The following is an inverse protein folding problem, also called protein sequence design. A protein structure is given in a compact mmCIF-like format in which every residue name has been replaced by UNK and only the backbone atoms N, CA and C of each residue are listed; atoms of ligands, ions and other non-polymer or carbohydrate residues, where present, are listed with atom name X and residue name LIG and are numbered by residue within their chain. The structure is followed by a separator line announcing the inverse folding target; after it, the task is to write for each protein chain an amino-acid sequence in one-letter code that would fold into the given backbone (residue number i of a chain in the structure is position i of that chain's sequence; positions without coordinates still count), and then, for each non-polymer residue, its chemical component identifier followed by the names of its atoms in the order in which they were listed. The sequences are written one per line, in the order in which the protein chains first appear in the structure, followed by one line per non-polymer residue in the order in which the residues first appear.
data_IF_127419609546
#
_entry.id   IF_127419609546
#
_cell.length_a   1.000
_cell.length_b   1.000
_cell.length_c   1.000
_cell.angle_alpha   90.00
_cell.angle_beta   90.00
_cell.angle_gamma   90.00
#
_symmetry.space_group_name_H-M   'P 1'
#
loop_
_entity.id
_entity.type
_entity.pdbx_description
1 polymer ?
#
# COMPACT_ATOMS: atom_id res chain seq x y z
N UNK A 1 -4.30 29.50 9.59
CA UNK A 1 -5.01 29.41 7.90
C UNK A 1 -5.65 28.57 8.26
N UNK A 2 -6.57 28.45 6.98
CA UNK A 2 -8.09 27.70 6.95
C UNK A 2 -7.71 26.17 6.64
N UNK A 3 -8.51 25.37 7.59
CA UNK A 3 -8.28 23.65 6.89
C UNK A 3 -9.41 24.24 6.07
N UNK A 4 -9.22 24.25 4.49
CA UNK A 4 -9.53 23.65 3.51
C UNK A 4 -9.20 22.34 3.46
N UNK A 5 -9.36 21.17 4.01
CA UNK A 5 -9.60 20.03 4.07
C UNK A 5 -9.32 19.57 2.62
N UNK A 6 -8.24 18.84 1.90
CA UNK A 6 -7.74 18.99 0.48
C UNK A 6 -8.84 17.95 0.05
N UNK A 7 -9.95 17.57 -1.22
CA UNK A 7 -10.08 16.83 -1.37
C UNK A 7 -9.53 15.82 -2.45
N UNK A 8 -9.50 14.58 -1.84
CA UNK A 8 -8.55 13.25 -2.88
C UNK A 8 -10.10 12.77 -3.23
N UNK A 9 -11.15 12.93 -3.14
CA UNK A 9 -12.61 12.08 -3.64
C UNK A 9 -12.72 12.14 -5.17
N UNK A 10 -12.21 12.46 -6.03
CA UNK A 10 -11.86 12.64 -7.65
C UNK A 10 -10.77 12.37 -8.03
N UNK A 11 -9.44 11.89 -7.21
CA UNK A 11 -7.89 12.03 -7.28
C UNK A 11 -8.11 10.57 -7.88
N UNK A 12 -7.06 10.39 -8.81
CA UNK A 12 -6.71 9.29 -9.23
C UNK A 12 -5.89 8.45 -8.13
N UNK A 13 -6.17 6.77 -8.16
CA UNK A 13 -5.90 6.17 -7.13
C UNK A 13 -4.58 5.15 -7.55
N UNK A 14 -3.30 5.14 -7.10
CA UNK A 14 -2.60 4.15 -7.66
C UNK A 14 -2.48 3.06 -6.53
N UNK A 15 -2.35 1.80 -6.66
CA UNK A 15 -2.43 0.45 -5.65
C UNK A 15 -1.02 0.08 -5.91
N UNK A 16 -0.37 -0.39 -5.03
CA UNK A 16 0.45 -0.60 -5.29
C UNK A 16 0.44 -2.47 -4.32
N UNK A 17 0.45 -3.72 -4.75
CA UNK A 17 -0.10 -4.77 -4.02
C UNK A 17 0.84 -5.53 -3.99
N UNK A 18 1.77 -5.95 -2.97
CA UNK A 18 2.76 -6.80 -3.15
C UNK A 18 1.36 -8.05 -2.32
N UNK A 19 1.34 -8.77 -3.80
CA UNK A 19 0.48 -10.28 -3.88
C UNK A 19 1.16 -11.45 -3.10
N UNK A 20 2.27 -11.22 -2.49
CA UNK A 20 3.20 -12.44 -1.47
C UNK A 20 2.63 -12.41 -0.46
N UNK A 21 2.84 -11.00 -0.37
CA UNK A 21 2.26 -10.81 1.54
C UNK A 21 1.51 -10.70 1.61
N UNK A 22 0.11 -10.12 1.16
CA UNK A 22 -1.44 -10.27 0.58
C UNK A 22 -2.16 -11.14 -0.71
N UNK A 23 -2.26 -12.16 -0.44
CA UNK A 23 -2.53 -12.92 -1.61
C UNK A 23 -3.70 -12.87 -1.83
N UNK A 24 -4.03 -13.59 -3.36
CA UNK A 24 -5.45 -13.16 -3.58
C UNK A 24 -6.65 -13.83 -2.47
N UNK A 25 -7.75 -13.02 -1.98
CA UNK A 25 -8.47 -14.16 -0.91
C UNK A 25 -9.01 -15.36 -1.32
N UNK A 26 -9.14 -16.15 -0.42
CA UNK A 26 -9.79 -17.49 -0.50
C UNK A 26 -10.85 -17.72 -1.72
N UNK A 27 -10.89 -18.74 -2.49
CA UNK A 27 -12.35 -18.18 -3.18
C UNK A 27 -12.34 -17.60 -4.19
N UNK A 28 -11.36 -16.80 -4.33
CA UNK A 28 -11.60 -15.61 -4.67
C UNK A 28 -10.10 -15.61 -6.37
N UNK A 29 -10.58 -15.32 -7.94
CA UNK A 29 -9.63 -15.39 -8.59
C UNK A 29 -8.84 -13.45 -8.53
N UNK A 30 -8.17 -13.26 -9.38
CA UNK A 30 -6.89 -12.20 -9.03
C UNK A 30 -7.88 -11.02 -9.45
N UNK A 31 -8.92 -11.53 -11.09
CA UNK A 31 -9.82 -10.27 -11.72
C UNK A 31 -10.87 -9.90 -10.59
N UNK A 32 -11.49 -10.98 -9.73
CA UNK A 32 -12.33 -10.74 -8.33
C UNK A 32 -11.75 -10.08 -7.68
N UNK A 33 -10.72 -10.11 -7.03
CA UNK A 33 -10.03 -9.18 -6.31
C UNK A 33 -9.45 -8.24 -5.96
N UNK A 34 -9.33 -7.81 -7.50
CA UNK A 34 -8.95 -6.04 -8.05
C UNK A 34 -9.94 -5.56 -8.21
N UNK A 35 -11.49 -6.07 -8.69
CA UNK A 35 -12.87 -5.60 -8.64
C UNK A 35 -13.48 -5.21 -7.33
N UNK A 36 -12.99 -5.95 -6.25
CA UNK A 36 -13.44 -5.31 -5.06
C UNK A 36 -12.47 -4.40 -4.69
N UNK A 37 -11.52 -4.50 -4.75
CA UNK A 37 -10.36 -3.07 -4.32
C UNK A 37 -10.85 -1.96 -4.74
N UNK A 38 -11.27 -1.75 -6.34
CA UNK A 38 -12.10 -1.04 -6.86
C UNK A 38 -13.15 -0.21 -6.06
N UNK A 39 -14.08 -1.61 -5.88
CA UNK A 39 -15.37 -1.05 -5.51
C UNK A 39 -15.24 -0.86 -4.04
N UNK A 40 -14.17 -0.99 -2.74
CA UNK A 40 -13.86 -1.04 -1.76
C UNK A 40 -13.74 0.70 -1.89
N UNK A 41 -12.65 0.98 -2.26
CA UNK A 41 -11.95 2.19 -2.86
C UNK A 41 -13.38 3.08 -3.06
N UNK A 42 -14.01 2.63 -3.88
CA UNK A 42 -15.39 3.85 -4.66
C UNK A 42 -16.38 4.02 -3.30
N UNK A 43 -16.84 2.98 -2.53
CA UNK A 43 -17.48 3.15 -1.60
C UNK A 43 -17.39 3.72 -0.46
N UNK A 44 -15.81 3.63 -0.21
CA UNK A 44 -15.28 5.26 0.39
C UNK A 44 -14.89 6.04 0.47
N UNK A 45 -15.39 6.37 -0.99
CA UNK A 45 -15.75 7.84 -1.41
C UNK A 45 -14.34 8.06 -2.59
N UNK A 46 -13.37 7.52 -2.66
CA UNK A 46 -12.36 7.32 -3.34
C UNK A 46 -12.99 6.79 -4.94
N UNK A 47 -13.50 7.98 -5.81
CA UNK A 47 -13.99 7.79 -6.77
C UNK A 47 -13.28 8.17 -8.50
N UNK A 48 -11.97 8.82 -7.98
CA UNK A 48 -11.42 8.87 -9.52
C UNK A 48 -10.59 6.85 -9.97
N UNK A 49 -10.33 7.84 -11.14
CA UNK A 49 -9.73 6.22 -11.59
C UNK A 49 -8.64 5.52 -10.67
N UNK A 50 -8.90 3.89 -11.04
CA UNK A 50 -7.70 3.41 -10.23
C UNK A 50 -7.21 2.10 -10.99
N UNK A 51 -5.60 2.65 -10.87
CA UNK A 51 -4.64 1.77 -11.48
C UNK A 51 -3.72 1.19 -10.79
N UNK A 52 -3.90 -0.30 -10.80
CA UNK A 52 -3.09 -1.49 -9.69
C UNK A 52 -1.79 -1.64 -10.23
N UNK A 53 -0.84 -1.96 -9.20
CA UNK A 53 0.36 -2.58 -9.74
C UNK A 53 0.65 -3.61 -8.80
N UNK A 54 0.36 -4.60 -9.14
CA UNK A 54 0.90 -6.05 -8.52
C UNK A 54 2.39 -6.84 -8.45
N UNK A 55 2.52 -6.96 -7.21
CA UNK A 55 4.51 -7.17 -7.13
C UNK A 55 4.42 -9.07 -6.16
N UNK A 56 4.56 -9.72 -7.02
CA UNK A 56 5.23 -11.38 -6.75
C UNK A 56 5.65 -12.18 -7.78
N UNK A 57 5.99 -13.32 -7.15
CA UNK A 57 6.01 -14.47 -7.86
C UNK A 57 5.41 -15.44 -8.12
N UNK A 58 4.00 -15.44 -8.10
CA UNK A 58 3.32 -16.54 -7.82
C UNK A 58 2.47 -16.22 -9.44
N UNK A 59 3.03 -17.61 -10.17
CA UNK A 59 2.26 -17.78 -11.66
C UNK A 59 1.27 -18.13 -11.89
N UNK A 60 0.67 -18.20 -10.95
CA UNK A 60 -0.90 -18.82 -10.94
C UNK A 60 -2.07 -17.12 -11.00
N UNK A 61 -1.09 -16.32 -10.49
CA UNK A 61 -2.03 -14.32 -10.99
C UNK A 61 -1.86 -14.23 -11.96
N UNK A 62 -0.77 -14.64 -12.67
CA UNK A 62 -0.64 -13.95 -13.69
C UNK A 62 -1.62 -13.54 -14.64
N UNK A 63 -2.28 -14.81 -15.30
CA UNK A 63 -3.38 -14.72 -16.75
C UNK A 63 -4.12 -13.91 -16.00
N UNK A 64 -4.57 -13.76 -14.87
CA UNK A 64 -5.85 -13.31 -14.47
C UNK A 64 -5.30 -11.50 -13.95
N UNK A 65 -4.34 -11.56 -14.03
CA UNK A 65 -3.80 -10.06 -14.01
C UNK A 65 -3.46 -9.25 -15.29
N UNK A 66 -2.94 -10.25 -15.55
CA UNK A 66 -3.00 -9.44 -17.47
C UNK A 66 -4.00 -9.51 -17.95
N UNK A 67 -5.13 -9.92 -17.91
CA UNK A 67 -5.98 -9.91 -18.59
C UNK A 67 -7.11 -8.58 -18.15
N UNK A 68 -6.85 -8.04 -17.38
CA UNK A 68 -7.03 -6.58 -16.87
C UNK A 68 -6.50 -5.84 -17.55
N UNK A 69 -6.90 -4.92 -18.58
CA UNK A 69 -6.14 -3.75 -18.62
C UNK A 69 -5.96 -2.68 -18.07
N UNK A 70 -6.66 -2.59 -16.93
CA UNK A 70 -6.18 -1.23 -15.66
C UNK A 70 -5.22 -1.55 -14.40
N UNK A 71 -4.56 -3.14 -14.93
CA UNK A 71 -3.48 -4.07 -13.99
C UNK A 71 -2.25 -3.81 -14.66
N UNK A 72 -1.30 -3.62 -13.99
CA UNK A 72 0.11 -4.63 -14.48
C UNK A 72 0.65 -5.72 -13.01
N UNK A 73 1.52 -6.41 -13.87
CA UNK A 73 1.85 -7.38 -13.21
C UNK A 73 3.64 -7.54 -12.92
N UNK A 74 4.43 -7.02 -12.09
CA UNK A 74 5.65 -7.26 -11.87
C UNK A 74 6.33 -8.29 -11.18
N UNK A 75 7.01 -9.29 -12.05
CA UNK A 75 7.36 -10.48 -11.60
C UNK A 75 8.15 -10.41 -11.21
N UNK A 76 8.67 -11.11 -10.01
CA UNK A 76 9.65 -11.92 -9.31
C UNK A 76 10.04 -12.81 -8.71
N UNK A 77 11.27 -13.57 -8.62
CA UNK A 77 12.04 -14.72 -8.00
C UNK A 77 11.15 -14.55 -6.49
N UNK A 78 10.33 -16.00 -6.01
CA UNK A 78 9.60 -16.01 -4.98
C UNK A 78 10.05 -16.07 -3.91
N UNK A 79 9.82 -14.68 -2.92
CA UNK A 79 10.42 -15.11 -1.30
C UNK A 79 11.40 -13.53 -1.44
N UNK A 80 12.06 -13.21 -2.26
CA UNK A 80 12.68 -12.17 -2.32
C UNK A 80 11.99 -10.54 -2.33
N UNK A 81 11.37 -10.52 -0.61
CA UNK A 81 10.97 -9.36 -0.14
C UNK A 81 11.71 -8.08 -0.01
N UNK A 82 13.15 -7.51 -0.29
CA UNK A 82 13.53 -6.89 -0.77
C UNK A 82 13.89 -5.79 -1.93
N UNK A 83 13.71 -7.17 -2.77
CA UNK A 83 13.05 -6.97 -4.40
C UNK A 83 12.06 -6.48 -4.79
N UNK A 84 10.86 -6.87 -3.92
CA UNK A 84 9.65 -6.28 -4.26
C UNK A 84 9.37 -5.04 -3.55
N UNK A 85 9.83 -4.73 -2.59
CA UNK A 85 9.79 -3.22 -2.49
C UNK A 85 10.43 -2.41 -2.67
N UNK A 86 11.93 -2.65 -3.22
CA UNK A 86 12.57 -1.81 -3.95
C UNK A 86 11.62 -1.84 -5.17
N UNK A 87 11.37 -2.50 -5.88
CA UNK A 87 10.24 -2.59 -7.16
C UNK A 87 9.44 -1.18 -6.80
N UNK A 88 8.11 -1.61 -5.34
CA UNK A 88 7.44 -0.50 -5.23
C UNK A 88 7.92 0.36 -4.84
N UNK A 89 8.98 0.95 -4.24
CA UNK A 89 9.01 2.32 -4.27
C UNK A 89 9.58 3.45 -5.73
N UNK A 90 9.99 1.99 -6.55
CA UNK A 90 10.63 2.31 -7.87
C UNK A 90 9.24 3.09 -9.13
N UNK A 91 8.23 1.97 -8.23
CA UNK A 91 6.66 2.51 -9.41
C UNK A 91 5.90 3.08 -8.93
N UNK A 92 5.96 3.67 -7.15
CA UNK A 92 5.67 5.04 -6.95
C UNK A 92 6.14 6.09 -7.46
N UNK A 93 7.35 6.27 -7.96
CA UNK A 93 7.79 7.55 -7.98
C UNK A 93 7.87 7.06 -10.03
N UNK A 94 8.21 5.88 -10.39
CA UNK A 94 7.40 6.04 -11.81
C UNK A 94 5.93 6.78 -12.17
N UNK A 95 5.16 6.17 -11.64
CA UNK A 95 3.64 6.88 -11.01
C UNK A 95 3.70 8.39 -10.98
N UNK A 96 4.65 8.89 -10.09
CA UNK A 96 4.59 10.05 -9.98
C UNK A 96 5.35 10.75 -10.96
N UNK A 97 6.10 10.56 -11.29
CA UNK A 97 6.58 11.22 -13.06
C UNK A 97 5.63 11.13 -13.93
N UNK A 98 4.76 10.11 -14.48
CA UNK A 98 4.05 10.14 -15.77
C UNK A 98 2.46 10.60 -14.69
N UNK A 99 2.03 10.88 -13.74
CA UNK A 99 1.06 11.21 -13.14
C UNK A 99 1.65 13.39 -13.53
N UNK A 100 2.84 13.69 -13.75
CA UNK A 100 3.13 15.11 -13.26
C UNK A 100 2.68 15.53 -12.10
N UNK A 101 3.05 14.67 -11.37
CA UNK A 101 2.76 14.89 -9.80
C UNK A 101 1.62 15.77 -9.48
N UNK A 102 0.54 15.41 -9.79
CA UNK A 102 -0.89 15.45 -9.68
C UNK A 102 -0.95 14.68 -8.51
N UNK A 103 -2.43 15.47 -7.43
CA UNK A 103 -2.96 14.67 -5.85
C UNK A 103 -3.09 13.89 -6.66
N UNK A 104 -2.61 13.02 -5.60
CA UNK A 104 -3.30 10.85 -5.62
C UNK A 104 -3.54 10.48 -4.99
N UNK A 105 -4.39 9.50 -4.54
CA UNK A 105 -4.35 8.25 -3.64
C UNK A 105 -3.53 7.56 -3.66
N UNK A 106 -2.50 7.04 -2.55
CA UNK A 106 -1.89 6.32 -3.10
C UNK A 106 -1.89 5.02 -1.96
N UNK A 107 -2.16 3.77 -2.48
CA UNK A 107 -2.80 2.52 -1.85
C UNK A 107 -1.81 1.86 -1.60
N UNK A 108 -1.16 1.63 -0.68
CA UNK A 108 -0.21 0.40 -0.09
C UNK A 108 -0.82 -0.79 0.45
N UNK A 109 -1.19 -2.04 -0.61
CA UNK A 109 -1.51 -3.80 -0.08
C UNK A 109 -0.56 -4.01 0.10
N UNK A 110 -0.44 -4.41 1.58
CA UNK A 110 1.77 -4.94 1.91
C UNK A 110 1.45 -5.16 3.13
N UNK A 111 2.78 -6.11 3.54
CA UNK A 111 2.64 -7.07 4.61
C UNK A 111 3.67 -6.10 5.86
N UNK A 112 4.21 -6.67 6.56
CA UNK A 112 4.78 -6.44 7.73
C UNK A 112 5.88 -5.16 7.11
N UNK A 113 6.20 -3.93 7.36
CA UNK A 113 7.11 -2.78 6.56
C UNK A 113 7.94 -2.59 7.97
N UNK A 114 8.07 -2.74 9.37
CA UNK A 114 8.67 -2.55 10.52
C UNK A 114 10.20 -2.60 9.69
N UNK A 115 10.64 -3.37 9.56
CA UNK A 115 12.10 -3.24 9.32
C UNK A 115 12.51 -2.66 7.93
N UNK A 116 11.67 -2.13 7.04
CA UNK A 116 11.54 -1.41 5.91
C UNK A 116 11.33 -0.35 5.98
N UNK A 117 12.51 0.56 6.46
CA UNK A 117 12.45 1.92 6.99
C UNK A 117 12.46 2.56 6.07
N UNK A 118 13.26 2.39 5.17
CA UNK A 118 13.27 3.27 3.86
C UNK A 118 12.23 3.72 3.07
N UNK A 119 11.32 2.78 2.84
CA UNK A 119 10.06 2.37 2.74
C UNK A 119 9.16 3.20 3.28
N UNK A 120 9.44 3.23 4.89
CA UNK A 120 8.45 4.06 5.62
C UNK A 120 9.17 5.77 5.89
N UNK A 121 10.01 6.11 5.43
CA UNK A 121 10.41 7.06 5.43
C UNK A 121 9.91 8.05 4.34
N UNK A 122 10.04 7.15 3.16
CA UNK A 122 9.44 7.53 1.59
C UNK A 122 8.21 8.29 1.42
N UNK A 123 7.11 6.94 2.01
CA UNK A 123 5.83 7.26 2.31
C UNK A 123 5.74 8.49 3.09
N UNK A 124 6.06 8.68 4.12
CA UNK A 124 6.00 10.01 5.31
C UNK A 124 6.38 10.82 4.49
N UNK A 125 7.24 10.99 3.60
CA UNK A 125 7.90 12.23 3.20
C UNK A 125 6.63 12.46 1.77
N UNK A 126 6.26 11.56 1.17
CA UNK A 126 5.01 11.59 0.37
C UNK A 126 3.88 12.48 0.71
N UNK A 127 3.75 11.50 2.35
CA UNK A 127 2.60 12.50 2.57
C UNK A 127 2.55 14.00 3.17
N UNK A 128 4.03 14.03 3.27
CA UNK A 128 4.34 15.47 3.52
C UNK A 128 4.49 16.43 2.27
N UNK A 129 4.57 15.94 1.24
CA UNK A 129 4.14 16.31 -0.02
C UNK A 129 3.21 16.62 -0.62
N UNK A 130 2.06 15.88 0.07
CA UNK A 130 0.62 16.70 0.03
C UNK A 130 -0.25 15.11 -0.72
N UNK A 131 0.52 13.93 -1.11
CA UNK A 131 -0.29 13.24 -1.37
C UNK A 131 -1.53 12.38 -0.45
N UNK A 132 -2.10 11.56 -0.15
CA UNK A 132 -2.96 10.99 0.28
C UNK A 132 -2.28 9.81 0.18
N UNK A 133 -2.01 9.27 1.72
CA UNK A 133 -1.80 7.70 1.79
C UNK A 133 -3.00 6.78 2.57
N UNK A 134 -3.79 5.44 1.83
CA UNK A 134 -4.02 4.50 1.99
C UNK A 134 -3.34 3.61 2.46
N UNK A 135 -3.92 2.65 3.52
CA UNK A 135 -3.44 1.54 3.60
C UNK A 135 -4.46 0.12 3.88
N UNK A 136 -3.56 -0.95 3.09
CA UNK A 136 -4.19 -2.30 3.69
C UNK A 136 -3.48 -3.68 4.13
N UNK A 137 -3.22 -3.95 5.53
CA UNK A 137 -1.93 -4.90 5.82
C UNK A 137 -2.78 -5.85 6.68
N UNK A 138 -1.80 -7.58 6.53
CA UNK A 138 -2.91 -8.47 7.30
C UNK A 138 -2.98 -7.86 8.63
N UNK A 139 -4.19 -8.48 9.49
CA UNK A 139 -4.25 -8.17 10.96
C UNK A 139 -3.32 -8.34 11.58
N UNK A 140 -2.19 -9.49 11.88
CA UNK A 140 -1.17 -9.56 12.62
C UNK A 140 -0.38 -9.35 11.84
N UNK A 141 0.40 -8.07 11.18
CA UNK A 141 1.27 -7.91 10.86
C UNK A 141 1.15 -6.42 10.50
N UNK A 142 0.50 -5.77 11.43
CA UNK A 142 0.14 -4.14 10.72
C UNK A 142 0.93 -3.12 11.56
N UNK A 143 1.95 -2.50 10.84
CA UNK A 143 2.45 -1.75 10.92
C UNK A 143 2.59 -0.53 11.81
N UNK A 144 2.58 -0.41 12.90
CA UNK A 144 2.34 1.15 13.82
C UNK A 144 3.05 1.92 13.57
N UNK A 145 4.13 1.72 12.89
CA UNK A 145 4.44 3.32 12.33
C UNK A 145 4.06 4.16 11.61
N UNK A 146 3.34 3.62 10.50
CA UNK A 146 2.63 4.02 9.45
C UNK A 146 1.43 5.11 9.25
N UNK A 147 1.15 4.31 10.66
CA UNK A 147 -0.52 4.85 11.05
C UNK A 147 -0.48 6.53 10.93
N UNK A 148 0.83 7.04 11.39
CA UNK A 148 0.57 8.57 11.87
C UNK A 148 0.20 9.34 10.18
N UNK A 149 1.11 8.46 9.19
CA UNK A 149 0.78 9.07 8.05
C UNK A 149 -0.60 8.47 7.20
N UNK A 150 -1.50 7.15 7.76
CA UNK A 150 -2.16 6.92 7.10
C UNK A 150 -3.80 7.84 7.36
N UNK A 151 -4.22 7.79 6.33
CA UNK A 151 -5.83 8.63 6.20
C UNK A 151 -6.47 7.93 6.52
N UNK A 152 -6.75 6.14 5.53
CA UNK A 152 -7.57 5.76 5.62
C UNK A 152 -7.13 3.75 5.52
N UNK A 153 -7.76 3.34 6.39
CA UNK A 153 -6.66 1.84 6.46
C UNK A 153 -8.43 0.07 6.30
N UNK A 154 -7.80 -0.10 5.71
CA UNK A 154 -8.70 -1.68 5.73
C UNK A 154 -7.69 -2.92 6.11
N UNK A 155 -8.23 -4.12 6.88
CA UNK A 155 -7.86 -5.30 6.83
C UNK A 155 -7.74 -5.79 5.36
N UNK A 156 -6.34 -6.54 5.47
CA UNK A 156 -6.16 -7.67 4.72
C UNK A 156 -6.65 -9.14 5.29
N UNK A 157 -7.52 -10.36 4.61
CA UNK A 157 -7.82 -9.80 3.10
C UNK A 157 -9.40 -9.00 3.20
N UNK A 158 -9.68 -8.52 4.04
CA UNK A 158 -11.17 -7.84 4.03
C UNK A 158 -11.54 -6.55 2.87
N UNK A 159 -10.21 -5.82 2.33
CA UNK A 159 -10.20 -5.26 1.10
C UNK A 159 -10.68 -6.19 -0.05
N UNK A 160 -9.92 -7.05 0.23
CA UNK A 160 -9.96 -8.02 -1.46
C UNK A 160 -11.01 -8.45 -1.41
N UNK A 161 -12.04 -8.68 -0.38
CA UNK A 161 -13.57 -8.93 -0.38
C UNK A 161 -14.08 -8.02 -0.57
N UNK A 162 -13.40 -6.92 -0.49
CA UNK A 162 -14.47 -5.69 -0.85
C UNK A 162 -15.71 -4.81 0.27
N UNK A 163 -15.07 -5.34 1.34
CA UNK A 163 -15.17 -4.69 2.61
C UNK A 163 -14.97 -3.48 2.73
N UNK A 164 -15.90 -2.78 4.06
CA UNK A 164 -15.31 -1.29 4.73
C UNK A 164 -13.81 -1.10 5.06
N UNK A 165 -13.36 0.16 5.11
CA UNK A 165 -12.45 0.28 5.71
C UNK A 165 -12.29 0.48 7.97
N UNK A 166 -11.84 0.14 7.94
CA UNK A 166 -11.77 0.20 9.76
C UNK A 166 -11.23 1.23 10.31
N UNK A 167 -10.29 2.18 9.65
CA UNK A 167 -9.76 3.28 10.07
C UNK A 167 -10.19 4.52 9.09
N UNK A 168 -10.92 5.61 8.78
CA UNK A 168 -10.58 6.71 8.22
C UNK A 168 -10.44 8.29 9.15
N UNK A 169 -9.20 8.88 8.47
CA UNK A 169 -9.15 10.13 9.39
C UNK A 169 -10.32 11.13 9.53
N UNK A 170 -10.67 11.73 10.39
CA UNK A 170 -11.57 12.98 10.16
C UNK A 170 -13.14 12.10 10.43
N UNK A 171 -13.20 10.74 10.35
CA UNK A 171 -14.32 10.20 10.31
C UNK A 171 -15.16 10.08 11.80
N UNK A 172 -16.20 9.99 12.13
CA UNK A 172 -16.52 10.48 13.47
C UNK A 172 -16.37 8.75 14.40
N UNK A 173 -16.66 7.75 13.65
CA UNK A 173 -17.24 6.43 13.91
C UNK A 173 -15.75 5.62 13.79
N UNK A 174 -15.24 5.72 12.75
CA UNK A 174 -13.66 4.97 12.08
C UNK A 174 -12.37 5.82 12.66
N UNK A 175 -12.26 7.08 12.83
CA UNK A 175 -11.25 7.61 12.76
C UNK A 175 -10.90 7.97 14.64
N UNK A 176 -11.13 7.16 15.05
CA UNK A 176 -10.82 7.39 16.57
C UNK A 176 -9.49 6.83 16.73
N UNK A 177 -8.45 7.54 17.49
CA UNK A 177 -7.41 7.38 17.80
C UNK A 177 -6.75 6.15 18.92
N UNK A 178 -7.58 5.90 19.19
CA UNK A 178 -7.84 4.79 20.57
C UNK A 178 -7.55 3.06 19.66
N UNK A 179 -8.27 3.45 18.21
CA UNK A 179 -7.83 1.98 16.92
C UNK A 179 -6.34 1.67 16.95
N UNK A 180 -5.02 2.85 17.41
CA UNK A 180 -3.49 2.76 16.90
C UNK A 180 -3.18 2.36 18.54
N UNK A 181 -4.04 1.76 20.08
CA UNK A 181 -3.98 1.68 21.17
C UNK A 181 -4.21 0.58 21.46
N UNK A 182 -3.99 -0.14 20.30
CA UNK A 182 -5.02 -2.05 19.98
C UNK A 182 -3.19 -2.77 20.73
N UNK A 183 -3.81 -4.28 21.11
CA UNK A 183 -2.78 -4.70 22.08
C UNK A 183 -1.70 -5.00 20.76
N UNK A 184 -0.27 -4.72 21.27
CA UNK A 184 0.40 -5.35 19.85
C UNK A 184 1.11 -7.07 19.81
N UNK A 185 0.57 -7.53 18.76
CA UNK A 185 1.00 -8.85 18.02
C UNK A 185 2.04 -8.86 18.46
N UNK A 186 2.69 -9.56 19.25
CA UNK A 186 4.13 -10.44 20.20
C UNK A 186 4.75 -11.26 18.73
N UNK A 187 5.82 -10.50 18.26
CA UNK A 187 6.44 -10.88 17.12
C UNK A 187 7.95 -11.86 17.27
N UNK A 188 7.49 -12.38 18.75
CA UNK A 188 8.58 -13.45 18.90
C UNK A 188 7.80 -15.19 18.51
N UNK A 189 7.28 -15.20 17.03
CA UNK A 189 7.45 -16.24 17.07
C UNK A 189 7.72 -16.76 15.50
N UNK A 190 9.04 -15.70 15.29
CA UNK A 190 9.61 -15.76 13.65
C UNK A 190 10.94 -16.39 14.47
N UNK A 191 11.38 -17.51 14.07
CA UNK A 191 12.79 -17.63 14.38
C UNK A 191 14.27 -17.04 13.47
N UNK A 192 14.76 -16.18 14.62
CA UNK A 192 15.84 -15.63 13.91
C UNK A 192 16.82 -16.99 13.30
N UNK A 193 17.52 -16.10 12.16
CA UNK A 193 18.62 -16.60 11.66
C UNK A 193 19.34 -15.48 11.18
N UNK A 194 20.41 -15.24 11.46
CA UNK A 194 21.29 -14.34 11.63
C UNK A 194 22.04 -13.34 10.07
N UNK A 195 21.38 -12.12 10.17
CA UNK A 195 22.14 -11.51 9.12
C UNK A 195 23.64 -11.55 8.68
N UNK A 196 24.18 -11.97 7.45
CA UNK A 196 25.84 -11.76 6.80
C UNK A 196 24.96 -9.94 5.57
N UNK A 197 26.04 -9.41 6.08
CA UNK A 197 25.85 -8.13 5.52
C UNK A 197 26.62 -8.25 4.00
N UNK A 198 25.75 -7.64 3.17
CA UNK A 198 26.38 -6.97 2.36
C UNK A 198 25.19 -5.32 1.71
N UNK A 199 25.79 -4.05 2.24
CA UNK A 199 25.16 -2.69 1.98
C UNK A 199 25.53 -2.22 0.46
N UNK A 200 25.11 -2.15 -0.63
CA UNK A 200 24.85 -1.70 -1.63
C UNK A 200 23.98 -0.23 -1.53
N UNK A 201 24.41 0.94 -1.22
CA UNK A 201 23.69 2.31 -0.91
C UNK A 201 23.08 2.23 -2.44
N UNK A 202 21.67 2.42 -2.21
CA UNK A 202 20.84 3.22 -2.98
C UNK A 202 20.41 4.28 -2.32
N UNK A 203 21.04 5.29 -2.45
CA UNK A 203 20.15 6.40 -2.03
C UNK A 203 19.42 7.04 -3.21
N UNK A 204 18.16 6.61 -3.45
CA UNK A 204 17.72 7.41 -4.72
C UNK A 204 17.55 8.95 -3.74
N UNK A 205 18.22 9.90 -3.99
CA UNK A 205 18.30 11.14 -4.42
C UNK A 205 16.53 12.08 -3.72
N UNK A 206 16.01 11.90 -2.70
CA UNK A 206 15.07 12.73 -2.34
C UNK A 206 15.20 13.91 -2.36
N UNK A 207 16.20 14.87 -3.07
CA UNK A 207 16.25 15.90 -3.35
C UNK A 207 15.80 16.44 -4.58
N UNK A 208 15.36 15.64 -5.43
CA UNK A 208 14.46 15.89 -6.72
C UNK A 208 13.10 15.99 -6.86
N UNK A 209 12.63 15.43 -5.36
CA UNK A 209 10.71 14.96 -4.96
C UNK A 209 10.47 16.62 -5.24
N UNK A 210 11.18 17.29 -4.35
CA UNK A 210 11.08 18.67 -3.37
C UNK A 210 11.61 20.20 -4.49
N UNK A 211 11.59 19.93 -5.79
CA UNK A 211 12.07 20.73 -5.99
C UNK A 211 10.51 21.12 -7.22
#
# INVERSE_FOLDING_TARGET
MNSDGVDFTVAKTAVFWDIEDCPVPDGLNAVDATNNIKNALKNAGFNGEVSIFAFGGTKKYIVGLNSNNETEFHHFPQGDVNARRAATSGEIFNWLMDNNRQRTNLMMIIGDTTDNIGLMIFLHDLVGAGYNLLTSQPPSYRSVPLHHSVSTEWLWPDLGLGKDPVFKRGDPVLGKWEYFNGPAVNPKDHVDTDPEDDDPDLGTDLSLLFQ
#
